data_IF_089517573811
#
_entry.id   IF_089517573811
#
_cell.length_a   1.000
_cell.length_b   1.000
_cell.length_c   1.000
_cell.angle_alpha   90.00
_cell.angle_beta   90.00
_cell.angle_gamma   90.00
#
_symmetry.space_group_name_H-M   'P 1'
#
loop_
_entity.id
_entity.type
_entity.pdbx_description
1 polymer ?
#
# COMPACT_ATOMS: atom_id res chain seq x y z
N UNK A 1 -12.64 17.27 18.44
CA UNK A 1 -13.03 15.40 17.20
C UNK A 1 -11.09 15.69 16.35
N UNK A 2 -10.13 14.43 16.89
CA UNK A 2 -9.10 14.46 16.14
C UNK A 2 -9.60 13.96 14.78
N UNK A 3 -8.95 14.51 13.41
CA UNK A 3 -9.22 13.90 12.29
C UNK A 3 -8.80 12.43 12.34
N UNK A 4 -9.38 11.47 11.79
CA UNK A 4 -8.83 10.20 11.91
C UNK A 4 -7.40 10.03 10.33
N UNK A 5 -6.48 8.84 11.04
CA UNK A 5 -5.37 9.11 10.26
C UNK A 5 -5.19 9.72 8.97
N UNK A 6 -6.41 8.54 8.16
CA UNK A 6 -6.61 8.81 6.46
C UNK A 6 -7.23 10.03 6.12
N UNK A 7 -8.21 10.49 7.32
CA UNK A 7 -8.71 11.63 6.75
C UNK A 7 -7.60 13.21 6.28
N UNK A 8 -6.69 12.89 7.13
CA UNK A 8 -5.05 13.81 6.75
C UNK A 8 -4.77 13.41 5.70
N UNK A 9 -4.34 12.16 5.50
CA UNK A 9 -3.73 11.50 4.14
C UNK A 9 -4.82 11.85 3.25
N UNK A 10 -5.80 11.86 3.00
CA UNK A 10 -6.73 12.18 1.98
C UNK A 10 -7.06 13.80 1.57
N UNK A 11 -6.36 14.74 2.71
CA UNK A 11 -6.57 15.83 2.41
C UNK A 11 -5.12 16.18 1.61
N UNK A 12 -3.75 15.82 1.90
CA UNK A 12 -2.90 15.96 1.05
C UNK A 12 -3.06 15.05 -0.64
N UNK A 13 -3.93 14.15 -0.36
CA UNK A 13 -3.87 13.21 -1.90
C UNK A 13 -4.96 14.19 -2.95
N UNK A 14 -5.49 14.93 -2.51
CA UNK A 14 -6.25 15.88 -3.81
C UNK A 14 -5.88 16.59 -4.69
N UNK A 15 -4.39 16.57 -4.47
CA UNK A 15 -3.41 17.44 -5.58
C UNK A 15 -3.34 16.87 -6.98
N UNK A 16 -3.76 15.39 -7.30
CA UNK A 16 -3.02 15.37 -8.58
C UNK A 16 -3.25 13.14 -8.45
N UNK A 17 -4.51 13.36 -9.23
CA UNK A 17 -4.87 12.27 -10.04
C UNK A 17 -4.78 12.13 -11.43
N UNK A 18 -4.15 11.35 -11.88
CA UNK A 18 -3.77 10.82 -13.65
C UNK A 18 -4.20 9.12 -13.88
N UNK A 19 -4.70 8.24 -14.97
CA UNK A 19 -5.56 7.64 -15.19
C UNK A 19 -4.11 6.32 -15.55
N UNK A 20 -5.06 5.25 -15.27
CA UNK A 20 -4.15 3.94 -15.38
C UNK A 20 -5.45 2.90 -15.87
N UNK A 21 -4.96 2.03 -16.79
CA UNK A 21 -5.51 0.89 -17.19
C UNK A 21 -4.82 -0.14 -17.73
N UNK A 22 -5.17 -1.42 -16.64
CA UNK A 22 -5.47 -2.71 -17.24
C UNK A 22 -4.83 -3.50 -18.05
N UNK A 23 -4.79 -5.38 -18.23
CA UNK A 23 -5.55 -6.39 -17.03
C UNK A 23 -4.81 -7.38 -16.37
N UNK A 24 -4.00 -8.96 -17.68
CA UNK A 24 -4.81 -9.92 -16.80
C UNK A 24 -4.09 -10.76 -17.56
N UNK A 25 -3.70 -12.17 -16.71
CA UNK A 25 -3.91 -12.85 -15.59
C UNK A 25 -3.03 -14.35 -16.10
N UNK A 26 -3.54 -15.69 -15.06
CA UNK A 26 -2.90 -16.97 -15.41
C UNK A 26 -1.81 -17.72 -15.80
N UNK A 27 -1.31 -19.05 -15.27
CA UNK A 27 -1.90 -19.75 -14.27
C UNK A 27 -0.95 -20.21 -13.53
N UNK A 28 -1.53 -21.13 -12.37
CA UNK A 28 -0.74 -21.65 -10.96
C UNK A 28 0.40 -22.85 -11.32
N UNK A 29 1.44 -21.76 -11.09
CA UNK A 29 3.13 -22.66 -10.72
C UNK A 29 3.86 -21.02 -9.42
N UNK A 30 3.46 -20.62 -9.03
CA UNK A 30 3.50 -18.98 -8.25
C UNK A 30 4.34 -18.25 -9.33
N UNK A 31 3.63 -18.40 -10.31
CA UNK A 31 3.96 -18.03 -11.87
C UNK A 31 4.13 -16.66 -11.79
N UNK A 32 5.77 -16.30 -11.88
CA UNK A 32 6.18 -14.91 -11.92
C UNK A 32 5.98 -14.36 -13.20
N UNK A 33 5.39 -13.47 -13.48
CA UNK A 33 5.49 -12.40 -14.66
C UNK A 33 6.22 -11.51 -13.85
N UNK A 34 7.45 -11.63 -14.86
CA UNK A 34 8.85 -10.34 -14.98
C UNK A 34 7.84 -9.14 -15.26
N UNK A 35 7.51 -8.13 -15.02
CA UNK A 35 7.59 -6.95 -15.37
C UNK A 35 8.78 -5.84 -15.50
N UNK A 36 8.88 -5.31 -16.48
CA UNK A 36 9.88 -4.17 -16.62
C UNK A 36 10.45 -3.70 -14.86
N UNK A 37 9.30 -3.64 -13.89
CA UNK A 37 9.34 -3.25 -12.77
C UNK A 37 9.37 -4.01 -11.55
N UNK A 38 9.37 -5.73 -12.02
CA UNK A 38 9.69 -6.23 -10.40
C UNK A 38 8.53 -7.35 -10.79
N UNK A 39 8.31 -8.16 -10.11
CA UNK A 39 7.63 -9.03 -10.12
C UNK A 39 6.31 -8.74 -9.76
N UNK A 40 5.44 -9.45 -10.46
CA UNK A 40 3.87 -9.59 -9.99
C UNK A 40 3.89 -10.58 -9.71
N UNK A 41 3.08 -10.68 -8.42
CA UNK A 41 2.54 -12.13 -7.21
C UNK A 41 1.31 -12.68 -7.85
N UNK A 42 1.12 -13.69 -7.82
CA UNK A 42 -0.33 -14.61 -8.54
C UNK A 42 -0.99 -14.64 -7.17
N UNK A 43 -1.57 -13.31 -6.45
CA UNK A 43 -2.11 -14.26 -4.92
C UNK A 43 -3.51 -13.54 -5.33
N UNK A 44 -4.29 -14.18 -4.26
CA UNK A 44 -6.09 -13.71 -4.32
C UNK A 44 -6.30 -12.57 -3.57
N UNK A 45 -7.35 -11.48 -3.42
CA UNK A 45 -7.69 -10.83 -2.59
C UNK A 45 -7.73 -10.90 -1.23
N UNK A 46 -8.08 -12.57 -0.96
CA UNK A 46 -8.07 -12.92 0.28
C UNK A 46 -6.55 -13.03 1.11
N UNK A 47 -5.60 -13.68 0.01
CA UNK A 47 -4.49 -13.96 0.52
C UNK A 47 -3.61 -12.22 0.73
N UNK A 48 -3.76 -11.46 -0.46
CA UNK A 48 -3.45 -9.94 -0.24
C UNK A 48 -3.55 -9.22 1.41
N UNK A 49 -4.58 -9.66 1.45
CA UNK A 49 -5.35 -8.88 3.03
C UNK A 49 -5.04 -9.48 4.02
N UNK A 50 -4.52 -11.02 4.09
CA UNK A 50 -3.87 -11.76 5.30
C UNK A 50 -2.26 -11.53 5.42
N UNK A 51 -2.06 -11.15 3.80
CA UNK A 51 -0.66 -10.78 4.25
C UNK A 51 0.20 -8.91 4.82
N UNK A 52 -1.92 -8.14 4.78
CA UNK A 52 -1.30 -6.74 5.03
C UNK A 52 -1.61 -6.83 6.42
N UNK A 53 -2.75 -7.76 7.00
CA UNK A 53 -2.76 -7.71 8.06
C UNK A 53 -1.85 -8.50 9.14
N UNK A 54 -0.87 -9.42 8.73
CA UNK A 54 0.22 -9.47 9.65
C UNK A 54 1.25 -8.16 9.56
N UNK A 55 0.88 -6.90 9.06
CA UNK A 55 1.40 -6.31 9.45
C UNK A 55 1.17 -5.76 10.60
N UNK A 56 2.54 -4.85 11.54
CA UNK A 56 1.92 -3.80 12.31
C UNK A 56 1.44 -2.61 12.53
N UNK A 57 1.13 -1.96 13.31
CA UNK A 57 -0.24 -0.84 12.88
C UNK A 57 0.56 0.40 11.98
N UNK A 58 2.18 0.34 12.51
CA UNK A 58 2.93 1.54 12.07
C UNK A 58 3.65 1.23 10.32
N UNK A 59 3.17 -0.47 10.45
CA UNK A 59 3.52 -0.71 8.79
C UNK A 59 2.26 -0.70 8.19
N UNK A 60 1.35 -0.80 8.66
CA UNK A 60 0.10 -0.80 7.78
C UNK A 60 0.05 0.82 7.84
N UNK A 61 0.09 1.83 8.35
CA UNK A 61 0.19 3.52 7.76
C UNK A 61 0.87 3.43 7.22
N UNK A 62 2.67 3.23 7.03
CA UNK A 62 3.71 3.24 5.82
C UNK A 62 2.70 2.72 4.85
N UNK A 63 2.74 1.69 4.59
CA UNK A 63 2.22 0.67 3.62
C UNK A 63 0.97 1.54 2.90
N UNK A 64 -0.18 1.69 3.53
CA UNK A 64 -0.85 2.50 2.75
C UNK A 64 -0.65 3.72 2.25
N UNK A 65 0.13 4.13 2.59
CA UNK A 65 0.84 5.51 2.19
C UNK A 65 1.77 5.12 0.91
N UNK A 66 2.78 4.33 1.48
CA UNK A 66 3.44 3.12 -0.03
C UNK A 66 2.66 3.35 -1.14
N UNK A 67 1.52 2.49 -1.54
CA UNK A 67 0.24 2.37 -2.42
C UNK A 67 -0.23 3.51 -3.13
N UNK A 68 -0.27 4.39 -2.41
CA UNK A 68 -0.91 5.47 -3.02
C UNK A 68 0.45 6.36 -3.69
N UNK A 69 1.43 5.66 -3.67
CA UNK A 69 2.37 6.44 -4.94
C UNK A 69 3.61 6.90 -4.15
N UNK A 70 3.51 7.98 -3.10
CA UNK A 70 3.87 8.96 -2.00
C UNK A 70 5.63 7.89 -1.88
N UNK A 71 6.56 8.92 -1.74
CA UNK A 71 7.97 8.84 -1.79
C UNK A 71 8.13 8.07 -0.49
N UNK A 72 9.21 7.89 0.19
CA UNK A 72 9.99 7.39 1.10
C UNK A 72 9.65 8.87 1.96
N UNK A 73 10.24 9.56 1.36
CA UNK A 73 10.59 10.92 2.54
C UNK A 73 8.93 11.96 2.71
N UNK A 74 8.31 12.05 1.24
CA UNK A 74 6.79 12.28 1.72
C UNK A 74 6.16 11.48 3.26
N UNK A 75 6.67 9.97 3.03
CA UNK A 75 5.93 8.88 3.98
C UNK A 75 6.52 9.13 5.39
N UNK A 76 7.68 9.53 5.55
CA UNK A 76 8.38 9.92 6.58
C UNK A 76 7.67 11.57 7.32
N UNK A 77 7.86 12.79 6.45
CA UNK A 77 6.99 13.39 6.51
C UNK A 77 5.58 13.61 6.95
N UNK A 78 4.85 12.56 6.38
CA UNK A 78 2.87 12.68 6.35
C UNK A 78 3.40 11.81 8.21
N UNK A 79 4.20 10.50 8.49
CA UNK A 79 3.52 9.95 9.41
C UNK A 79 4.40 11.11 10.97
N UNK A 80 5.24 11.78 10.55
CA UNK A 80 6.16 12.87 11.09
C UNK A 80 7.15 11.90 12.34
N UNK A 81 8.10 11.04 11.22
CA UNK A 81 9.27 10.51 11.91
C UNK A 81 10.42 10.39 10.72
N UNK A 82 11.43 10.43 11.81
CA UNK A 82 12.67 10.23 10.89
C UNK A 82 12.75 9.15 9.62
N UNK A 83 13.15 9.59 8.45
CA UNK A 83 13.78 8.84 7.11
C UNK A 83 14.28 7.69 7.54
N UNK A 84 14.75 7.33 8.14
CA UNK A 84 15.40 5.74 8.99
C UNK A 84 14.29 5.17 9.38
N UNK A 85 13.54 5.90 10.72
CA UNK A 85 12.11 4.91 11.04
C UNK A 85 11.24 4.74 9.66
N UNK A 86 10.95 5.18 8.76
CA UNK A 86 10.22 5.09 8.02
C UNK A 86 11.11 3.96 7.13
N UNK A 87 12.33 4.11 6.74
CA UNK A 87 12.94 3.05 5.68
C UNK A 87 12.90 1.63 6.48
N UNK A 88 13.15 1.73 7.91
CA UNK A 88 12.84 0.60 8.53
C UNK A 88 11.91 0.01 8.70
N UNK A 89 10.54 0.55 8.56
CA UNK A 89 9.39 -0.09 8.43
C UNK A 89 9.07 -0.41 6.77
N UNK A 90 9.63 0.39 5.99
CA UNK A 90 9.57 0.06 4.40
C UNK A 90 10.59 -1.22 4.21
N UNK A 91 11.59 -1.68 4.79
CA UNK A 91 12.17 -2.66 4.99
C UNK A 91 11.32 -3.88 5.63
N UNK A 92 10.91 -3.75 6.35
CA UNK A 92 9.87 -5.06 7.30
C UNK A 92 9.08 -5.32 6.27
N UNK A 93 8.05 -4.45 5.64
CA UNK A 93 6.95 -4.67 4.83
C UNK A 93 7.01 -5.02 3.51
N UNK A 94 8.15 -5.50 2.89
CA UNK A 94 8.58 -5.77 1.78
C UNK A 94 9.14 -7.07 2.25
N UNK A 95 9.91 -7.48 3.45
CA UNK A 95 10.14 -8.77 3.79
C UNK A 95 8.45 -9.44 3.45
N UNK A 96 8.09 -8.78 4.91
CA UNK A 96 6.55 -9.27 5.07
C UNK A 96 5.76 -9.86 4.02
N UNK A 97 5.80 -8.84 3.23
CA UNK A 97 4.80 -9.01 1.77
C UNK A 97 5.83 -9.41 0.51
N UNK A 98 6.57 -10.12 0.49
CA UNK A 98 7.82 -10.18 -0.18
C UNK A 98 7.53 -9.90 -1.55
N UNK A 99 8.10 -8.91 -1.29
CA UNK A 99 8.43 -7.19 -2.34
C UNK A 99 9.74 -6.90 -1.94
N UNK A 100 10.57 -6.50 -3.10
CA UNK A 100 11.56 -5.92 -3.12
C UNK A 100 11.33 -3.94 -3.08
N UNK A 101 10.61 -3.57 -4.03
CA UNK A 101 10.58 -2.42 -3.98
C UNK A 101 9.63 -2.22 -4.43
N UNK A 102 9.08 -0.51 -4.59
CA UNK A 102 8.02 0.35 -4.60
C UNK A 102 7.50 0.01 -5.45
N UNK A 103 7.83 -0.08 -6.69
CA UNK A 103 7.12 -0.43 -8.21
C UNK A 103 6.15 -2.01 -7.49
N UNK A 104 6.50 -2.40 -7.41
CA UNK A 104 6.56 -4.13 -7.07
C UNK A 104 5.22 -4.54 -5.81
N UNK A 105 5.72 -3.52 -5.13
CA UNK A 105 4.64 -3.14 -3.70
C UNK A 105 3.40 -2.48 -4.16
N UNK A 106 3.66 -1.74 -5.20
CA UNK A 106 2.12 -1.06 -5.80
C UNK A 106 1.45 -1.90 -6.68
N UNK A 107 2.25 -2.61 -7.49
CA UNK A 107 2.17 -3.34 -8.65
C UNK A 107 0.95 -4.83 -8.13
N UNK A 108 1.06 -4.94 -6.74
CA UNK A 108 1.02 -6.31 -6.35
C UNK A 108 -0.23 -6.10 -5.11
N UNK A 109 -0.29 -4.50 -4.00
CA UNK A 109 -1.22 -4.02 -3.64
C UNK A 109 -2.18 -2.96 -3.49
N UNK A 110 -2.10 -2.30 -4.83
CA UNK A 110 -2.72 -1.20 -4.82
C UNK A 110 -4.34 -1.25 -5.00
N UNK A 111 -4.63 -2.71 -5.25
CA UNK A 111 -6.32 -2.83 -5.29
C UNK A 111 -6.60 -2.73 -3.78
N UNK A 112 -5.98 -3.07 -2.60
CA UNK A 112 -6.75 -3.05 -1.61
C UNK A 112 -6.60 -1.65 -0.80
N UNK A 113 -6.36 -0.96 -1.95
CA UNK A 113 -6.39 0.96 -1.33
C UNK A 113 -7.76 1.90 -0.85
N UNK A 114 -8.96 0.80 -1.60
CA UNK A 114 -10.12 1.46 -1.91
C UNK A 114 -11.12 1.16 -0.50
N UNK A 115 -10.55 0.42 0.63
CA UNK A 115 -11.74 -0.42 1.45
C UNK A 115 -12.14 0.58 2.70
N UNK A 116 -11.71 1.73 2.60
CA UNK A 116 -11.96 2.61 3.97
C UNK A 116 -12.49 4.44 3.55
N UNK A 117 -13.97 3.78 3.00
CA UNK A 117 -14.98 4.93 2.84
C UNK A 117 -16.42 4.73 3.70
N UNK A 118 -16.92 3.30 3.41
CA UNK A 118 -18.20 3.37 3.97
C UNK A 118 -18.62 2.48 5.09
N UNK A 119 -18.14 2.98 6.37
CA UNK A 119 -18.65 2.95 7.66
C UNK A 119 -18.43 3.78 8.41
N UNK A 120 -18.62 5.15 8.01
CA UNK A 120 -18.95 6.23 8.68
C UNK A 120 -20.14 7.42 8.41
N UNK A 121 -21.30 6.55 8.21
CA UNK A 121 -22.48 6.71 7.92
C UNK A 121 -23.57 5.87 8.49
N UNK A 122 -23.80 5.28 9.67
CA UNK A 122 -24.62 4.54 10.37
C UNK A 122 -24.80 4.29 11.81
N UNK A 123 -24.62 5.03 12.99
CA UNK A 123 -25.17 5.14 14.07
C UNK A 123 -25.33 6.69 14.36
N UNK A 124 -26.97 6.75 14.77
CA UNK A 124 -27.07 7.75 15.56
C UNK A 124 -28.42 7.91 16.43
#
# INVERSE_FOLDING_TARGET
MDLGFMDRVKEVLKKSKGKAEEKQEKDEILSRTDTPYGKKLNLTACEKSKMVESLTPREKETFFILINGYSLKETAEILNIRYSTANTYQTAIYKKLNVNSRAELIINFRDLCETMEERRGSDS
#
